data_IF_557887186162
#
_entry.id   IF_557887186162
#
_cell.length_a   1.000
_cell.length_b   1.000
_cell.length_c   1.000
_cell.angle_alpha   90.00
_cell.angle_beta   90.00
_cell.angle_gamma   90.00
#
_symmetry.space_group_name_H-M   'P 1'
#
loop_
_entity.id
_entity.type
_entity.pdbx_description
1 polymer ?
#
# COMPACT_ATOMS: atom_id res chain seq x y z
N UNK A 1 -42.93 9.49 29.36
CA UNK A 1 -42.41 8.71 28.17
C UNK A 1 -41.55 9.56 27.28
N UNK A 2 -42.26 10.35 26.69
CA UNK A 2 -41.27 11.40 25.52
C UNK A 2 -40.34 11.71 26.24
N UNK A 3 -39.82 12.11 27.19
CA UNK A 3 -38.81 12.87 28.29
C UNK A 3 -37.79 12.46 28.05
N UNK A 4 -37.77 11.31 27.87
CA UNK A 4 -37.07 9.55 28.52
C UNK A 4 -36.54 8.84 27.09
N UNK A 5 -36.96 9.24 26.10
CA UNK A 5 -37.23 8.79 24.48
C UNK A 5 -36.00 9.69 24.08
N UNK A 6 -36.15 11.17 24.53
CA UNK A 6 -35.01 12.53 23.77
C UNK A 6 -33.63 12.01 24.29
N UNK A 7 -33.57 11.95 25.83
CA UNK A 7 -32.35 11.89 26.54
C UNK A 7 -31.43 10.50 25.73
N UNK A 8 -31.98 9.39 25.24
CA UNK A 8 -31.45 8.12 24.25
C UNK A 8 -30.94 8.57 23.39
N UNK A 9 -31.48 9.74 22.70
CA UNK A 9 -31.03 9.99 21.28
C UNK A 9 -29.86 11.10 21.35
N UNK A 10 -29.88 11.99 22.83
CA UNK A 10 -29.22 13.01 22.63
C UNK A 10 -27.45 12.15 22.69
N UNK A 11 -27.94 11.14 23.65
CA UNK A 11 -26.96 10.22 24.44
C UNK A 11 -26.09 9.28 23.13
N UNK A 12 -26.81 9.01 21.93
CA UNK A 12 -26.00 8.54 21.12
C UNK A 12 -25.64 9.36 19.82
N UNK A 13 -25.63 10.57 19.81
CA UNK A 13 -24.94 11.53 19.31
C UNK A 13 -23.76 11.87 19.73
N UNK A 14 -23.17 11.46 20.82
CA UNK A 14 -22.03 11.73 21.44
C UNK A 14 -20.63 10.24 21.39
N UNK A 15 -21.54 9.43 20.56
CA UNK A 15 -20.62 8.26 20.64
C UNK A 15 -19.95 8.64 18.87
N UNK A 16 -20.16 9.33 18.00
CA UNK A 16 -20.29 9.49 16.67
C UNK A 16 -19.07 10.11 16.27
N UNK A 17 -17.93 10.91 17.21
CA UNK A 17 -17.00 11.85 16.94
C UNK A 17 -15.77 12.03 17.52
N UNK A 18 -15.27 10.38 17.95
CA UNK A 18 -14.13 10.36 18.36
C UNK A 18 -12.82 10.60 17.87
N UNK A 19 -12.99 10.16 15.98
CA UNK A 19 -11.85 10.53 15.19
C UNK A 19 -11.62 11.51 14.49
N UNK A 20 -12.49 12.41 14.57
CA UNK A 20 -12.31 13.75 13.66
C UNK A 20 -11.11 14.72 13.93
N UNK A 21 -11.01 14.95 15.65
CA UNK A 21 -10.35 16.36 15.70
C UNK A 21 -8.81 15.95 15.47
N UNK A 22 -8.37 14.61 15.45
CA UNK A 22 -6.75 14.07 14.68
C UNK A 22 -6.39 14.57 13.37
N UNK A 23 -7.30 14.08 12.84
CA UNK A 23 -7.32 13.81 11.03
C UNK A 23 -7.49 15.84 11.15
N UNK A 24 -8.54 16.17 11.51
CA UNK A 24 -8.96 17.65 10.88
C UNK A 24 -7.70 18.38 11.94
N UNK A 25 -6.77 18.03 12.84
CA UNK A 25 -5.44 18.60 12.85
C UNK A 25 -4.10 18.53 12.16
N UNK A 26 -4.38 17.53 12.03
CA UNK A 26 -3.30 17.16 10.45
C UNK A 26 -3.43 17.74 8.94
N UNK A 27 -4.80 17.57 8.68
CA UNK A 27 -4.69 18.32 7.57
C UNK A 27 -5.08 20.11 7.68
N UNK A 28 -5.53 20.50 8.61
CA UNK A 28 -5.08 21.89 9.45
C UNK A 28 -3.49 22.19 9.49
N UNK A 29 -2.63 21.54 9.02
CA UNK A 29 -1.32 21.73 9.76
C UNK A 29 -0.65 22.69 8.50
N UNK A 30 -0.02 23.74 9.27
CA UNK A 30 -0.02 25.15 8.39
C UNK A 30 1.36 24.33 6.92
N UNK A 31 1.98 23.21 7.07
CA UNK A 31 3.01 22.89 6.52
C UNK A 31 2.40 22.11 5.48
N UNK A 32 0.78 22.04 5.35
CA UNK A 32 0.00 20.99 4.24
C UNK A 32 -0.27 22.09 3.37
N UNK A 33 -0.66 23.72 3.26
CA UNK A 33 -1.22 24.27 2.63
C UNK A 33 -1.70 23.93 1.31
N UNK A 34 -0.72 23.69 0.95
CA UNK A 34 -0.57 23.87 -0.63
C UNK A 34 -0.55 21.77 -1.13
N UNK A 35 -0.50 21.25 0.13
CA UNK A 35 -0.50 19.59 -0.25
C UNK A 35 -1.57 19.10 -0.86
N UNK A 36 -1.83 18.04 -1.61
CA UNK A 36 -2.78 17.02 -1.85
C UNK A 36 -2.35 15.97 -0.93
N UNK A 37 -3.38 15.63 -0.28
CA UNK A 37 -3.68 14.81 0.84
C UNK A 37 -5.12 14.18 0.74
N UNK A 38 -4.75 12.92 0.96
CA UNK A 38 -6.17 11.70 0.82
C UNK A 38 -5.31 10.82 1.83
N UNK A 39 -6.35 10.51 3.05
CA UNK A 39 -6.17 9.67 3.98
C UNK A 39 -7.58 8.37 4.10
N UNK A 40 -7.13 7.35 4.23
CA UNK A 40 -8.64 6.96 4.35
C UNK A 40 -7.56 5.19 5.33
N UNK A 41 -8.55 5.05 6.31
CA UNK A 41 -7.90 4.24 7.63
C UNK A 41 -9.39 3.47 7.63
N UNK A 42 -9.26 2.06 7.21
CA UNK A 42 -10.23 0.88 7.46
C UNK A 42 -9.87 0.08 8.48
N UNK A 43 -10.94 -0.47 9.11
CA UNK A 43 -10.73 -1.69 9.99
C UNK A 43 -10.54 -3.05 8.76
N UNK A 44 -9.64 -4.27 9.14
CA UNK A 44 -9.57 -5.01 8.20
C UNK A 44 -10.39 -5.79 8.41
N UNK A 45 -11.30 -6.41 9.67
CA UNK A 45 -12.37 -7.23 10.21
C UNK A 45 -13.27 -6.76 9.65
N UNK A 46 -13.43 -5.88 9.49
CA UNK A 46 -15.12 -5.38 9.64
C UNK A 46 -14.99 -4.75 7.70
N UNK A 47 -14.38 -4.49 7.28
CA UNK A 47 -13.94 -3.50 6.02
C UNK A 47 -14.41 -1.80 6.12
N UNK A 48 -15.08 -1.77 7.77
CA UNK A 48 -15.49 -0.26 7.89
C UNK A 48 -14.61 0.73 7.93
N UNK A 49 -15.11 1.68 6.81
CA UNK A 49 -13.99 3.01 7.31
C UNK A 49 -14.22 3.36 8.39
N UNK A 50 -12.71 4.12 8.83
CA UNK A 50 -13.33 4.41 10.65
C UNK A 50 -12.76 6.12 10.10
N UNK A 51 -12.07 6.47 9.40
CA UNK A 51 -11.66 8.33 8.76
C UNK A 51 -11.34 8.51 7.67
N UNK A 52 -11.74 9.06 6.83
CA UNK A 52 -11.42 9.49 5.45
C UNK A 52 -11.12 10.56 4.94
N UNK A 53 -10.04 11.08 4.10
CA UNK A 53 -10.45 12.05 3.72
C UNK A 53 -9.94 12.67 2.04
N UNK A 54 -10.73 12.66 1.74
CA UNK A 54 -10.03 12.43 -0.11
C UNK A 54 -9.46 11.38 -0.67
N UNK A 55 -10.39 10.37 0.06
CA UNK A 55 -9.93 8.91 -0.17
C UNK A 55 -9.68 8.42 -1.76
N UNK A 56 -10.40 8.97 -2.50
CA UNK A 56 -10.53 8.83 -4.07
C UNK A 56 -10.38 9.78 -5.07
N UNK A 57 -9.76 10.55 -4.33
CA UNK A 57 -8.64 11.29 -4.88
C UNK A 57 -7.45 10.88 -5.71
N UNK A 58 -7.04 11.21 -7.03
CA UNK A 58 -5.89 10.36 -7.51
C UNK A 58 -4.60 11.23 -6.99
N UNK A 59 -3.45 10.38 -6.72
CA UNK A 59 -2.08 11.23 -5.67
C UNK A 59 -0.83 10.43 -6.44
N UNK A 60 0.17 11.28 -6.59
CA UNK A 60 1.58 10.41 -6.63
C UNK A 60 1.34 9.83 -5.80
N UNK A 61 2.06 8.24 -6.14
CA UNK A 61 2.44 7.40 -5.12
C UNK A 61 3.46 7.25 -4.16
N UNK A 62 4.69 7.94 -5.27
CA UNK A 62 6.07 7.42 -5.07
C UNK A 62 6.50 6.30 -4.48
N UNK A 63 7.26 5.66 -3.58
CA UNK A 63 7.62 4.02 -3.40
C UNK A 63 6.05 3.43 -2.93
N UNK A 64 5.08 3.96 -2.78
CA UNK A 64 3.82 3.04 -2.33
C UNK A 64 3.28 2.52 -3.73
N UNK A 65 3.88 2.52 -4.93
CA UNK A 65 3.76 2.01 -6.08
C UNK A 65 3.86 0.49 -5.76
N UNK A 66 5.11 0.09 -4.90
CA UNK A 66 5.63 -1.24 -4.89
C UNK A 66 4.49 -2.01 -3.92
N UNK A 67 3.91 -1.43 -3.35
CA UNK A 67 2.76 -2.43 -3.03
C UNK A 67 2.02 -3.37 -4.00
N UNK A 68 1.42 -2.29 -5.36
CA UNK A 68 0.29 -2.64 -6.32
C UNK A 68 1.54 -3.99 -7.11
N UNK A 69 2.65 -3.64 -7.59
CA UNK A 69 3.85 -4.02 -7.85
C UNK A 69 3.93 -5.34 -7.48
N UNK A 70 4.61 -5.51 -6.30
CA UNK A 70 5.06 -6.57 -5.32
C UNK A 70 3.75 -7.49 -5.08
N UNK A 71 2.41 -7.12 -4.98
CA UNK A 71 1.15 -7.85 -5.13
C UNK A 71 1.09 -9.02 -6.45
N UNK A 72 1.28 -7.82 -7.67
CA UNK A 72 0.69 -8.58 -9.32
C UNK A 72 2.06 -9.37 -9.32
N UNK A 73 3.02 -9.23 -9.09
CA UNK A 73 4.53 -10.43 -8.66
C UNK A 73 4.34 -11.36 -7.97
N UNK A 74 3.79 -11.61 -6.84
CA UNK A 74 3.28 -12.42 -5.95
C UNK A 74 1.85 -13.11 -6.76
N UNK A 75 1.02 -12.53 -6.89
CA UNK A 75 -0.07 -13.12 -7.78
C UNK A 75 0.34 -13.88 -9.20
N UNK A 76 1.14 -13.59 -9.74
CA UNK A 76 1.57 -14.14 -11.32
C UNK A 76 2.79 -14.93 -11.18
N UNK A 77 3.51 -14.95 -10.31
CA UNK A 77 4.78 -15.79 -9.89
C UNK A 77 4.74 -16.30 -9.04
N UNK A 78 4.06 -16.59 -8.07
CA UNK A 78 3.82 -16.78 -6.87
C UNK A 78 5.10 -16.38 -5.60
N UNK A 79 5.29 -17.16 -4.89
CA UNK A 79 6.32 -16.90 -3.60
C UNK A 79 7.28 -17.54 -3.58
N UNK A 80 7.57 -18.49 -4.52
CA UNK A 80 8.39 -19.42 -4.23
C UNK A 80 9.37 -19.22 -5.60
N UNK A 81 9.19 -18.05 -6.43
CA UNK A 81 9.29 -18.11 -8.06
C UNK A 81 10.87 -17.89 -7.58
N UNK A 82 11.52 -18.25 -8.40
CA UNK A 82 12.86 -18.37 -8.07
C UNK A 82 13.78 -17.86 -9.91
N UNK A 83 14.46 -16.87 -9.82
CA UNK A 83 15.10 -16.58 -11.41
C UNK A 83 16.27 -17.76 -11.63
N UNK A 84 16.42 -17.54 -12.72
CA UNK A 84 17.56 -19.00 -12.90
C UNK A 84 18.32 -17.93 -14.21
N UNK A 85 19.76 -17.90 -13.87
CA UNK A 85 20.89 -17.73 -14.91
C UNK A 85 21.87 -18.60 -14.77
N UNK A 86 21.54 -19.36 -16.29
CA UNK A 86 22.72 -20.38 -17.06
C UNK A 86 23.51 -19.91 -17.72
N UNK A 87 24.45 -21.14 -17.85
CA UNK A 87 25.55 -20.92 -19.03
C UNK A 87 25.22 -22.28 -20.09
N UNK A 88 25.67 -21.08 -20.78
CA UNK A 88 25.97 -22.13 -22.57
C UNK A 88 26.78 -22.10 -23.25
N UNK A 89 27.22 -23.00 -23.58
CA UNK A 89 28.49 -22.62 -24.99
C UNK A 89 27.92 -22.36 -26.42
N UNK A 90 28.36 -21.23 -26.89
CA UNK A 90 27.90 -20.78 -28.27
C UNK A 90 27.82 -21.72 -29.36
N UNK A 91 27.11 -22.74 -29.97
CA UNK A 91 27.15 -23.10 -31.08
C UNK A 91 27.77 -23.06 -32.41
N UNK A 92 27.96 -21.98 -32.38
CA UNK A 92 29.12 -21.56 -33.44
C UNK A 92 30.38 -21.19 -33.35
N UNK A 93 30.15 -21.19 -32.23
CA UNK A 93 31.70 -21.15 -31.54
C UNK A 93 32.08 -21.53 -29.77
N UNK A 94 32.37 -22.66 -29.97
CA UNK A 94 32.04 -22.99 -28.66
C UNK A 94 33.56 -22.56 -27.45
N UNK A 95 34.43 -21.69 -28.17
CA UNK A 95 35.61 -21.67 -27.32
C UNK A 95 34.97 -20.23 -26.55
N UNK A 96 33.35 -19.38 -26.67
CA UNK A 96 32.81 -18.40 -25.90
C UNK A 96 31.65 -19.22 -25.16
N UNK A 97 31.47 -18.31 -23.46
CA UNK A 97 30.79 -19.28 -22.71
C UNK A 97 29.83 -17.76 -22.69
N UNK A 98 28.69 -18.37 -22.89
CA UNK A 98 27.20 -17.10 -23.09
C UNK A 98 26.39 -17.29 -21.27
N UNK A 99 26.40 -16.01 -21.00
CA UNK A 99 25.73 -16.26 -19.74
C UNK A 99 24.17 -15.47 -19.88
N UNK A 100 22.63 -16.33 -19.81
CA UNK A 100 21.76 -16.20 -19.86
C UNK A 100 21.23 -15.47 -19.07
N UNK A 101 21.17 -14.58 -18.77
CA UNK A 101 20.21 -13.67 -17.48
C UNK A 101 18.48 -13.67 -17.37
N UNK A 102 17.76 -14.45 -16.49
CA UNK A 102 16.61 -13.80 -16.59
C UNK A 102 15.92 -12.68 -15.68
N UNK A 103 16.97 -11.89 -15.59
CA UNK A 103 16.69 -10.77 -14.53
C UNK A 103 16.60 -10.68 -13.05
N UNK A 104 17.42 -12.12 -12.40
CA UNK A 104 17.33 -12.16 -11.28
C UNK A 104 18.29 -10.64 -10.69
N UNK A 105 17.24 -9.80 -9.60
CA UNK A 105 17.57 -9.17 -9.29
C UNK A 105 18.98 -8.65 -7.59
N UNK A 106 19.55 -10.00 -7.56
CA UNK A 106 19.81 -10.77 -6.50
C UNK A 106 21.30 -11.47 -7.16
N UNK A 107 21.92 -11.16 -8.27
CA UNK A 107 22.69 -12.27 -9.00
C UNK A 107 23.97 -11.53 -8.14
N UNK A 108 24.79 -12.41 -7.97
CA UNK A 108 26.51 -11.69 -7.49
C UNK A 108 26.37 -11.03 -6.48
N UNK A 109 25.41 -10.94 -5.29
CA UNK A 109 25.01 -10.79 -3.75
C UNK A 109 25.82 -11.71 -2.93
N UNK A 110 26.34 -11.26 -2.14
CA UNK A 110 27.05 -12.24 -0.82
C UNK A 110 26.06 -12.04 0.39
N UNK A 111 25.00 -11.56 0.13
CA UNK A 111 24.37 -11.09 1.49
C UNK A 111 22.89 -11.69 1.59
N UNK A 112 22.85 -12.41 0.52
CA UNK A 112 21.20 -13.24 0.27
C UNK A 112 21.22 -14.56 -0.08
#
# INVERSE_FOLDING_TARGET
MKRFLSFIFAFSILYLGYAQPALQQFINNPALKHASVGVCVRDMSTGKTIVSYNQDKSLTTASIMKLITTATALELLGPNYRYETRLALDANDPSRLLVLGSGDPTLGTSVF
#
